data_IF_298888307290
#
_entry.id   IF_298888307290
#
_cell.length_a   1.000
_cell.length_b   1.000
_cell.length_c   1.000
_cell.angle_alpha   90.00
_cell.angle_beta   90.00
_cell.angle_gamma   90.00
#
_symmetry.space_group_name_H-M   'P 1'
#
loop_
_entity.id
_entity.type
_entity.pdbx_description
1 polymer ?
#
# COMPACT_ATOMS: atom_id res chain seq x y z
N UNK A 1 1.29 -52.65 -28.47
CA UNK A 1 1.69 -52.72 -27.15
C UNK A 1 3.42 -51.63 -27.00
N UNK A 2 3.71 -51.29 -26.03
CA UNK A 2 4.81 -50.85 -26.08
C UNK A 2 5.03 -49.15 -26.08
N UNK A 3 4.57 -47.82 -25.78
CA UNK A 3 4.88 -47.90 -24.23
C UNK A 3 6.39 -47.32 -24.04
N UNK A 4 6.40 -45.74 -23.75
CA UNK A 4 7.60 -44.58 -23.56
C UNK A 4 7.62 -43.81 -24.23
N UNK A 5 7.22 -42.58 -23.75
CA UNK A 5 6.38 -41.54 -22.70
C UNK A 5 8.49 -40.64 -22.28
N UNK A 6 8.42 -39.76 -22.00
CA UNK A 6 9.57 -38.92 -21.79
C UNK A 6 10.45 -38.37 -22.81
N UNK A 7 10.52 -36.77 -22.47
CA UNK A 7 10.37 -35.48 -21.82
C UNK A 7 9.94 -34.59 -22.40
N UNK A 8 8.90 -33.66 -21.68
CA UNK A 8 8.95 -32.51 -21.60
C UNK A 8 9.34 -31.82 -20.70
N UNK A 9 10.44 -30.95 -20.58
CA UNK A 9 11.48 -30.44 -19.75
C UNK A 9 10.28 -29.03 -19.34
N UNK A 10 9.09 -29.10 -18.40
CA UNK A 10 9.11 -27.99 -18.11
C UNK A 10 9.60 -27.21 -17.07
N UNK A 11 10.98 -26.01 -17.58
CA UNK A 11 11.25 -25.31 -16.75
C UNK A 11 10.26 -24.58 -15.95
N UNK A 12 9.93 -24.83 -14.80
CA UNK A 12 9.24 -24.27 -13.65
C UNK A 12 10.41 -23.30 -12.95
N UNK A 13 10.61 -22.17 -13.35
CA UNK A 13 11.11 -21.29 -12.96
C UNK A 13 10.44 -20.91 -11.26
N UNK A 14 10.80 -21.85 -10.86
CA UNK A 14 10.09 -21.28 -9.56
C UNK A 14 10.88 -19.54 -9.06
N UNK A 15 10.92 -18.93 -9.80
CA UNK A 15 11.37 -17.72 -9.10
C UNK A 15 10.55 -16.99 -7.80
N UNK A 16 10.99 -17.36 -6.95
CA UNK A 16 10.96 -17.00 -5.60
C UNK A 16 11.51 -15.46 -5.42
N UNK A 17 10.48 -14.68 -5.97
CA UNK A 17 10.79 -13.25 -6.20
C UNK A 17 9.89 -13.14 -4.38
N UNK A 18 10.45 -13.09 -3.41
CA UNK A 18 9.93 -12.84 -2.33
C UNK A 18 10.71 -11.21 -1.93
N UNK A 19 9.90 -9.99 -2.97
CA UNK A 19 9.82 -8.73 -2.84
C UNK A 19 9.14 -8.52 -1.36
N UNK A 20 10.33 -8.35 -0.43
CA UNK A 20 9.69 -8.05 0.98
C UNK A 20 8.83 -6.38 1.12
N UNK A 21 9.20 -6.22 -0.27
CA UNK A 21 8.26 -5.00 -0.03
C UNK A 21 6.65 -5.12 -0.48
N UNK A 22 5.96 -4.26 0.32
CA UNK A 22 4.19 -3.85 0.01
C UNK A 22 4.15 -3.73 -1.50
N UNK A 23 2.89 -4.61 -2.17
CA UNK A 23 2.39 -4.25 -3.32
C UNK A 23 2.30 -2.88 -3.72
N UNK A 24 2.46 -1.98 -4.28
CA UNK A 24 1.59 -0.86 -4.63
C UNK A 24 0.16 -0.93 -5.42
N UNK A 25 -0.87 -0.36 -4.82
CA UNK A 25 -1.83 -0.30 -5.28
C UNK A 25 -1.63 0.84 -6.30
N UNK A 26 -2.51 0.43 -7.69
CA UNK A 26 -3.02 1.48 -8.48
C UNK A 26 -4.47 2.12 -8.52
N UNK A 27 -4.57 3.35 -8.17
CA UNK A 27 -5.59 3.52 -8.05
C UNK A 27 -5.60 5.13 -8.59
N UNK A 28 -6.98 5.88 -9.02
CA UNK A 28 -7.09 6.96 -9.57
C UNK A 28 -6.92 8.01 -8.71
N UNK A 29 -6.93 8.17 -7.34
CA UNK A 29 -6.37 8.64 -6.15
C UNK A 29 -4.80 9.13 -6.35
N UNK A 30 -3.83 8.82 -7.09
CA UNK A 30 -2.74 9.02 -7.19
C UNK A 30 -2.73 10.27 -8.00
N UNK A 31 -1.97 11.53 -7.43
CA UNK A 31 -1.69 12.94 -7.62
C UNK A 31 -2.68 13.51 -6.98
N UNK A 32 -4.13 12.87 -6.27
CA UNK A 32 -5.08 14.10 -5.69
C UNK A 32 -4.37 14.45 -4.27
N UNK A 33 -5.45 15.53 -3.59
CA UNK A 33 -5.39 15.55 -2.41
C UNK A 33 -5.46 14.48 -1.65
N UNK A 34 -5.30 13.58 -0.67
CA UNK A 34 -5.62 13.03 0.31
C UNK A 34 -7.02 13.20 1.22
N UNK A 35 -7.21 14.54 1.43
CA UNK A 35 -8.63 14.55 1.88
C UNK A 35 -9.67 13.89 1.00
N UNK A 36 -9.76 13.93 -0.54
CA UNK A 36 -10.79 13.41 -1.37
C UNK A 36 -10.91 11.65 -1.03
N UNK A 37 -9.91 10.76 -0.79
CA UNK A 37 -9.62 9.47 -0.54
C UNK A 37 -10.26 9.81 1.10
N UNK A 38 -10.12 10.45 1.79
CA UNK A 38 -10.82 9.88 2.98
C UNK A 38 -12.55 10.54 3.15
N UNK A 39 -12.47 11.52 2.10
CA UNK A 39 -14.52 11.93 2.05
C UNK A 39 -14.64 10.41 1.84
N UNK A 40 -14.44 10.06 0.52
CA UNK A 40 -14.39 8.58 0.06
C UNK A 40 -14.78 7.43 1.06
N UNK A 41 -13.39 6.83 1.24
CA UNK A 41 -13.32 5.99 1.81
C UNK A 41 -13.37 6.10 3.61
N UNK A 42 -13.53 7.34 4.32
CA UNK A 42 -13.57 7.41 6.11
C UNK A 42 -11.99 7.78 6.36
N UNK A 43 -12.03 8.32 7.18
CA UNK A 43 -10.42 8.87 7.78
C UNK A 43 -9.62 7.86 8.21
N UNK A 44 -8.28 8.05 7.87
CA UNK A 44 -7.01 7.40 8.67
C UNK A 44 -6.80 7.02 9.80
N UNK A 45 -6.96 5.84 10.24
CA UNK A 45 -6.61 5.17 11.38
C UNK A 45 -5.11 5.85 12.55
N UNK A 46 -4.31 6.62 11.60
CA UNK A 46 -2.91 6.70 12.16
C UNK A 46 -2.14 7.66 10.94
N UNK A 47 -1.51 8.85 11.18
CA UNK A 47 -0.82 9.52 10.30
C UNK A 47 0.87 9.83 11.28
N UNK A 48 1.33 9.48 10.12
CA UNK A 48 2.97 9.57 11.10
C UNK A 48 3.64 10.28 9.43
N UNK A 49 4.58 11.39 10.30
CA UNK A 49 5.28 12.11 9.78
C UNK A 49 6.30 11.19 9.52
N UNK A 50 7.10 11.69 8.04
CA UNK A 50 8.22 11.34 7.50
C UNK A 50 9.31 12.35 7.85
N UNK A 51 10.44 11.77 8.96
CA UNK A 51 11.17 12.66 9.05
C UNK A 51 12.13 13.01 8.04
N UNK A 52 12.40 14.38 7.85
CA UNK A 52 12.92 14.36 6.72
C UNK A 52 14.38 14.13 7.08
N UNK A 53 15.50 12.93 6.04
CA UNK A 53 16.89 12.78 6.29
C UNK A 53 17.48 13.65 6.52
N UNK A 54 17.88 14.15 7.72
CA UNK A 54 19.27 14.94 7.84
C UNK A 54 20.62 14.29 7.35
N UNK A 55 20.69 14.97 6.04
CA UNK A 55 21.80 14.92 5.46
C UNK A 55 22.72 15.87 6.83
N UNK A 56 23.87 15.18 7.22
CA UNK A 56 24.79 15.83 8.39
C UNK A 56 25.29 17.05 7.96
N UNK A 57 24.96 18.13 9.17
CA UNK A 57 26.00 19.03 9.85
C UNK A 57 26.57 19.81 8.31
N UNK A 58 26.27 20.31 7.78
CA UNK A 58 26.61 21.33 6.80
C UNK A 58 26.75 22.54 7.53
N UNK A 59 27.67 23.85 8.19
CA UNK A 59 26.97 24.54 8.80
C UNK A 59 27.51 26.14 8.05
N UNK A 60 26.65 26.28 7.95
CA UNK A 60 26.19 27.73 7.38
C UNK A 60 24.84 28.03 6.68
N UNK A 61 23.85 26.72 6.66
CA UNK A 61 22.74 26.89 6.13
C UNK A 61 21.24 26.16 6.44
N UNK A 62 20.95 26.10 7.24
CA UNK A 62 19.94 25.25 7.66
C UNK A 62 18.49 26.02 7.00
N UNK A 63 18.21 25.85 5.65
CA UNK A 63 17.51 25.98 4.93
C UNK A 63 16.69 24.30 5.68
N UNK A 64 15.62 24.56 6.57
CA UNK A 64 14.83 24.01 6.96
C UNK A 64 13.42 23.72 6.17
N UNK A 65 13.40 22.98 5.07
CA UNK A 65 12.25 22.89 4.24
C UNK A 65 11.83 22.42 5.01
N UNK A 66 10.33 22.52 5.68
CA UNK A 66 9.59 21.15 6.59
C UNK A 66 8.53 20.66 5.73
N UNK A 67 9.45 19.90 4.58
CA UNK A 67 8.40 19.37 3.51
C UNK A 67 8.75 17.88 4.34
N UNK A 68 7.55 17.74 4.95
CA UNK A 68 7.04 16.47 6.31
C UNK A 68 5.95 16.21 5.09
N UNK A 69 5.85 14.68 4.30
CA UNK A 69 5.61 13.94 3.80
C UNK A 69 5.25 13.29 4.73
N UNK A 70 3.64 12.84 4.45
CA UNK A 70 3.13 11.94 5.75
C UNK A 70 2.56 10.81 5.15
N UNK A 71 3.05 9.92 5.89
CA UNK A 71 2.19 8.17 5.77
C UNK A 71 0.86 8.28 6.67
N UNK A 72 -0.04 7.81 6.00
CA UNK A 72 -1.18 7.99 6.00
C UNK A 72 -1.58 6.43 6.34
N UNK A 73 -2.09 5.63 7.12
CA UNK A 73 -2.43 4.41 7.95
C UNK A 73 -3.78 4.18 7.68
N UNK A 74 -4.56 3.33 6.71
CA UNK A 74 -6.17 3.56 6.19
C UNK A 74 -6.70 2.09 6.34
N UNK A 75 -7.69 1.76 6.91
CA UNK A 75 -8.18 0.66 6.72
C UNK A 75 -9.81 0.32 6.39
N UNK A 76 -10.34 -0.57 5.51
CA UNK A 76 -11.83 -0.26 5.49
C UNK A 76 -12.75 -1.09 6.32
N UNK A 77 -12.16 -1.55 7.56
CA UNK A 77 -13.02 -1.19 8.85
C UNK A 77 -12.40 0.21 9.47
N UNK A 78 -13.06 0.58 9.39
CA UNK A 78 -13.04 2.67 10.17
C UNK A 78 -13.78 3.18 11.03
N UNK A 79 -13.73 3.96 11.05
CA UNK A 79 -14.82 4.78 11.86
C UNK A 79 -16.24 4.92 10.76
N UNK A 80 -15.97 5.31 9.46
CA UNK A 80 -16.69 5.74 9.06
C UNK A 80 -17.58 4.03 8.66
N UNK A 81 -17.26 2.50 8.60
CA UNK A 81 -17.86 1.50 8.08
C UNK A 81 -17.86 0.77 9.10
N UNK A 82 -17.86 0.78 10.21
CA UNK A 82 -17.36 -0.12 11.40
C UNK A 82 -18.75 -0.23 12.17
N UNK A 83 -19.61 0.41 11.73
CA UNK A 83 -20.98 -0.02 12.03
C UNK A 83 -21.76 -0.53 11.06
N UNK A 84 -21.30 -1.43 9.97
CA UNK A 84 -21.79 -1.72 9.01
C UNK A 84 -21.87 -3.25 9.09
N UNK A 85 -22.74 -4.70 9.07
CA UNK A 85 -22.86 -5.32 9.42
C UNK A 85 -21.88 -6.30 8.09
N UNK A 86 -20.61 -6.96 7.95
CA UNK A 86 -20.01 -7.39 7.38
C UNK A 86 -20.58 -9.19 7.31
N UNK A 87 -19.91 -10.18 6.50
CA UNK A 87 -19.55 -11.13 6.39
C UNK A 87 -18.26 -11.85 7.19
N UNK A 88 -18.40 -12.75 8.31
CA UNK A 88 -17.00 -13.57 7.87
C UNK A 88 -15.95 -13.88 7.33
N UNK A 89 -16.30 -13.49 6.08
CA UNK A 89 -15.58 -13.33 4.30
C UNK A 89 -14.96 -12.13 3.81
N UNK A 90 -15.47 -11.47 4.73
CA UNK A 90 -14.85 -10.08 4.01
C UNK A 90 -13.63 -9.60 4.96
N UNK A 91 -12.68 -9.53 4.37
CA UNK A 91 -11.65 -9.53 4.51
C UNK A 91 -11.11 -7.58 4.48
N UNK A 92 -10.29 -7.30 5.46
CA UNK A 92 -10.10 -5.77 5.75
C UNK A 92 -9.03 -5.93 4.62
N UNK A 93 -8.97 -4.61 4.27
CA UNK A 93 -8.31 -3.75 3.23
C UNK A 93 -7.26 -3.17 3.94
N UNK A 94 -5.81 -3.29 4.15
CA UNK A 94 -5.53 -2.45 4.88
C UNK A 94 -4.14 -1.48 3.96
N UNK A 95 -3.83 0.09 4.10
CA UNK A 95 -2.97 0.56 3.15
C UNK A 95 -2.36 1.73 4.13
N UNK A 96 -0.86 1.83 3.54
CA UNK A 96 -1.07 3.06 3.76
C UNK A 96 -0.41 4.10 2.47
N UNK A 97 -0.88 5.37 2.61
CA UNK A 97 -0.84 6.55 1.80
C UNK A 97 0.41 7.23 1.84
N UNK A 98 0.91 7.37 0.96
CA UNK A 98 2.16 8.28 1.01
C UNK A 98 1.73 9.66 0.58
N UNK A 99 2.22 11.32 0.99
CA UNK A 99 1.59 12.09 0.60
C UNK A 99 2.90 13.20 0.01
N UNK A 100 2.70 13.55 -0.23
CA UNK A 100 3.84 15.56 -0.50
C UNK A 100 3.14 16.21 0.61
N UNK A 101 3.94 16.99 0.75
CA UNK A 101 3.87 18.57 1.50
C UNK A 101 2.83 19.06 1.88
N UNK A 102 1.95 19.16 -0.01
CA UNK A 102 1.11 19.61 0.11
C UNK A 102 -0.12 18.70 0.53
N UNK A 103 0.36 17.40 1.12
CA UNK A 103 -1.44 17.05 0.89
C UNK A 103 -2.23 15.84 -0.44
N UNK A 104 -0.78 15.67 -1.26
CA UNK A 104 -1.14 15.10 -2.59
C UNK A 104 -0.91 13.43 -2.44
N UNK A 105 -1.44 12.71 -3.13
CA UNK A 105 -1.02 11.20 -2.68
C UNK A 105 -0.23 10.60 -3.97
N UNK A 106 1.31 10.27 -3.38
CA UNK A 106 2.22 9.97 -4.24
C UNK A 106 1.70 8.64 -4.47
N UNK A 107 1.77 7.89 -3.81
CA UNK A 107 1.47 6.18 -4.35
C UNK A 107 0.66 5.67 -2.65
N UNK A 108 0.06 4.55 -2.74
CA UNK A 108 -0.48 3.67 -2.06
C UNK A 108 0.34 2.18 -1.67
N UNK A 109 0.14 2.08 -0.96
CA UNK A 109 0.87 0.10 -0.43
C UNK A 109 -0.32 -0.25 0.17
N UNK A 110 0.15 -1.70 -0.33
CA UNK A 110 -1.06 -2.39 0.65
C UNK A 110 -0.04 -3.13 1.39
N UNK A 111 -0.75 -3.21 2.91
CA UNK A 111 -0.54 -3.58 3.83
C UNK A 111 -0.37 -5.41 3.72
N UNK A 112 0.28 -6.04 4.15
CA UNK A 112 -0.30 -7.76 3.49
C UNK A 112 0.94 -8.13 4.49
N UNK A 113 0.67 -9.38 5.11
CA UNK A 113 1.57 -10.42 5.77
C UNK A 113 2.07 -11.42 4.85
N UNK A 114 3.39 -11.55 5.27
CA UNK A 114 4.32 -12.47 4.45
C UNK A 114 4.08 -13.46 3.28
N UNK A 115 3.76 -13.40 1.95
CA UNK A 115 3.37 -14.59 1.41
C UNK A 115 1.83 -14.25 1.26
N UNK A 116 1.16 -13.51 1.21
CA UNK A 116 -0.64 -12.85 0.97
C UNK A 116 -0.18 -11.41 0.33
N UNK A 117 1.04 -10.74 0.08
CA UNK A 117 0.68 -10.11 -0.82
C UNK A 117 -0.31 -9.48 -2.30
N UNK A 118 -0.25 -11.03 -2.77
CA UNK A 118 -1.12 -10.69 -4.44
C UNK A 118 -2.36 -10.53 -4.02
N UNK A 119 -2.76 -11.70 -2.89
CA UNK A 119 -4.07 -12.14 -2.19
C UNK A 119 -4.87 -10.40 -1.63
N UNK A 120 -3.33 -9.84 -1.50
CA UNK A 120 -3.97 -8.68 -0.28
C UNK A 120 -4.05 -7.45 -1.13
N UNK A 121 -2.96 -7.62 -2.77
CA UNK A 121 -3.15 -6.46 -3.74
C UNK A 121 -4.66 -6.66 -4.29
N UNK A 122 -4.99 -7.99 -4.57
CA UNK A 122 -6.41 -8.16 -5.27
C UNK A 122 -7.78 -7.71 -4.45
N UNK A 123 -7.62 -8.19 -2.95
CA UNK A 123 -8.47 -7.62 -2.09
C UNK A 123 -8.76 -5.95 -2.19
N UNK A 124 -7.86 -5.48 -1.75
CA UNK A 124 -7.68 -3.93 -2.08
C UNK A 124 -8.39 -3.45 -3.27
N UNK A 125 -7.82 -3.60 -4.13
CA UNK A 125 -8.10 -3.29 -5.75
C UNK A 125 -10.00 -3.45 -5.91
N UNK A 126 -10.30 -4.48 -4.84
CA UNK A 126 -11.40 -4.62 -5.15
C UNK A 126 -12.53 -3.44 -4.60
N UNK A 127 -11.85 -2.83 -3.34
CA UNK A 127 -11.94 -1.85 -2.39
C UNK A 127 -12.30 -0.42 -2.84
N UNK A 128 -10.78 -0.02 -3.48
CA UNK A 128 -10.45 1.36 -3.69
C UNK A 128 -9.82 0.88 -5.51
N UNK A 129 -10.60 1.78 -6.48
CA UNK A 129 -9.70 1.64 -7.58
C UNK A 129 -9.31 3.06 -8.20
#
# INVERSE_FOLDING_TARGET
MRATCSLFACLIVAGCNTSDKNPILKSSFEGQPSANFFHEFGPPSQVIPVEPETFGDRPGGATTVDNKELYYYWSSINKKTAHLKRKASDRECQLALRTTAEGDIRWIEVLAEKGQAEAALVNCSSVVR
#
